data_IF_485039001983
#
_entry.id   IF_485039001983
#
_cell.length_a   1.000
_cell.length_b   1.000
_cell.length_c   1.000
_cell.angle_alpha   90.00
_cell.angle_beta   90.00
_cell.angle_gamma   90.00
#
_symmetry.space_group_name_H-M   'P 1'
#
loop_
_entity.id
_entity.type
_entity.pdbx_description
1 polymer ?
#
# COMPACT_ATOMS: atom_id res chain seq x y z
N UNK A 1 45.86 -57.39 1.33
CA UNK A 1 45.69 -58.02 2.23
C UNK A 1 45.21 -57.63 3.68
N UNK A 2 43.78 -57.84 3.94
CA UNK A 2 43.20 -58.73 4.17
C UNK A 2 43.46 -58.81 5.45
N UNK A 3 42.45 -58.36 6.53
CA UNK A 3 42.16 -59.17 7.63
C UNK A 3 40.94 -58.05 9.17
N UNK A 4 39.43 -58.10 8.62
CA UNK A 4 38.54 -59.37 8.99
C UNK A 4 38.69 -58.97 10.33
N UNK A 5 37.42 -58.31 10.95
CA UNK A 5 35.92 -58.41 11.13
C UNK A 5 35.62 -59.48 12.55
N UNK A 6 35.17 -59.03 13.25
CA UNK A 6 34.26 -59.70 13.77
C UNK A 6 33.17 -58.35 14.96
N UNK A 7 31.93 -58.25 14.77
CA UNK A 7 30.83 -58.75 14.89
C UNK A 7 30.04 -59.12 16.03
N UNK A 8 29.22 -58.53 16.67
CA UNK A 8 27.54 -59.35 17.05
C UNK A 8 27.28 -57.48 17.65
N UNK A 9 25.93 -57.55 16.52
CA UNK A 9 24.55 -58.29 16.70
C UNK A 9 23.71 -58.50 17.70
N UNK A 10 22.67 -58.31 17.99
CA UNK A 10 21.58 -58.02 17.99
C UNK A 10 20.74 -57.32 19.37
N UNK A 11 19.57 -56.51 19.06
CA UNK A 11 18.14 -56.56 18.43
C UNK A 11 17.56 -55.79 18.53
N UNK A 12 16.17 -55.40 18.15
CA UNK A 12 14.78 -54.94 18.16
C UNK A 12 14.42 -54.23 19.41
N UNK A 13 13.75 -53.33 19.55
CA UNK A 13 11.90 -53.24 18.72
C UNK A 13 11.80 -51.51 18.67
N UNK A 14 11.16 -50.95 18.20
CA UNK A 14 10.45 -49.73 17.92
C UNK A 14 9.32 -49.08 18.75
N UNK A 15 8.57 -48.93 19.18
CA UNK A 15 7.58 -47.74 19.30
C UNK A 15 7.38 -46.54 20.68
N UNK A 16 6.70 -45.59 20.05
CA UNK A 16 6.14 -44.77 20.27
C UNK A 16 5.90 -43.22 19.50
N UNK A 17 4.45 -43.40 18.23
CA UNK A 17 3.83 -43.07 18.02
C UNK A 17 3.43 -41.70 18.98
N UNK A 18 3.90 -40.35 18.25
CA UNK A 18 2.49 -39.41 18.52
C UNK A 18 2.14 -39.05 16.87
N UNK A 19 0.77 -39.60 17.44
CA UNK A 19 -0.39 -39.02 16.68
C UNK A 19 -0.41 -37.70 16.16
N UNK A 20 0.04 -36.90 15.34
CA UNK A 20 -0.70 -35.93 14.49
C UNK A 20 -1.50 -36.64 13.48
N UNK A 21 -2.81 -36.44 14.27
CA UNK A 21 -3.84 -37.12 13.21
C UNK A 21 -3.92 -36.26 11.61
N UNK A 22 -4.07 -37.02 10.42
CA UNK A 22 -4.17 -36.37 9.44
C UNK A 22 -5.58 -36.28 9.23
N UNK A 23 -5.91 -34.94 9.50
CA UNK A 23 -6.99 -34.25 8.97
C UNK A 23 -6.63 -33.41 7.59
N UNK A 24 -6.64 -34.83 6.89
CA UNK A 24 -6.64 -34.85 5.62
C UNK A 24 -8.23 -34.27 4.80
N UNK A 25 -8.96 -33.11 5.49
CA UNK A 25 -10.34 -32.74 5.09
C UNK A 25 -10.29 -32.25 3.88
N UNK A 26 -10.94 -33.16 2.89
CA UNK A 26 -11.02 -32.34 1.82
C UNK A 26 -11.61 -30.99 1.34
N UNK A 27 -10.60 -29.83 1.37
CA UNK A 27 -11.13 -28.77 1.21
C UNK A 27 -10.17 -28.77 -0.85
N UNK A 28 -11.45 -28.98 -1.77
CA UNK A 28 -10.80 -28.30 -2.54
C UNK A 28 -11.15 -27.17 -3.25
N UNK A 29 -10.81 -26.43 -2.34
CA UNK A 29 -11.00 -24.64 -2.50
C UNK A 29 -9.94 -24.09 -2.70
N UNK A 30 -9.18 -23.83 -3.93
CA UNK A 30 -8.15 -22.86 -4.14
C UNK A 30 -8.20 -21.36 -3.28
N UNK A 31 -7.31 -21.62 -2.05
CA UNK A 31 -7.59 -20.69 -1.15
C UNK A 31 -6.48 -19.50 -1.86
N UNK A 32 -6.79 -18.60 -2.53
CA UNK A 32 -5.94 -17.69 -2.70
C UNK A 32 -5.34 -16.95 -1.62
N UNK A 33 -3.83 -17.63 -1.87
CA UNK A 33 -2.42 -16.62 -1.02
C UNK A 33 -2.41 -15.55 -1.35
N UNK A 34 -1.93 -14.52 -0.95
CA UNK A 34 -1.30 -13.38 -1.15
C UNK A 34 0.49 -12.99 -0.70
N UNK A 35 0.48 -14.10 0.46
CA UNK A 35 1.94 -14.23 0.31
C UNK A 35 2.60 -14.67 -0.39
N UNK A 36 4.12 -13.09 -0.12
CA UNK A 36 5.12 -13.32 -1.44
C UNK A 36 5.59 -14.72 -1.97
N UNK A 37 5.78 -15.61 -1.25
CA UNK A 37 6.76 -16.53 -1.00
C UNK A 37 5.65 -17.59 -2.01
N UNK A 38 4.23 -17.48 -1.97
CA UNK A 38 2.95 -18.50 -2.49
C UNK A 38 2.28 -17.93 -3.34
N UNK A 39 1.87 -16.60 -3.54
CA UNK A 39 1.31 -16.09 -4.30
C UNK A 39 1.72 -16.60 -6.00
N UNK A 40 0.63 -16.99 -6.49
CA UNK A 40 0.67 -17.56 -7.84
C UNK A 40 0.56 -16.29 -9.51
N UNK A 41 1.22 -16.67 -10.23
CA UNK A 41 1.01 -15.54 -11.36
C UNK A 41 0.06 -15.22 -11.87
N UNK A 42 -1.08 -16.06 -11.73
CA UNK A 42 -2.27 -15.94 -11.89
C UNK A 42 -3.41 -15.03 -11.02
N UNK A 43 -3.12 -15.23 -9.57
CA UNK A 43 -3.58 -14.38 -8.75
C UNK A 43 -2.74 -12.97 -8.92
N UNK A 44 -1.33 -12.87 -9.18
CA UNK A 44 -0.66 -11.61 -9.44
C UNK A 44 -1.63 -10.65 -10.58
N UNK A 45 -1.56 -11.67 -11.41
CA UNK A 45 -2.62 -11.10 -12.61
C UNK A 45 -3.12 -10.32 -12.90
N UNK A 46 -4.41 -11.43 -11.97
CA UNK A 46 -5.72 -10.97 -11.81
C UNK A 46 -5.55 -9.35 -11.10
N UNK A 47 -4.79 -9.96 -9.66
CA UNK A 47 -4.41 -8.16 -8.81
C UNK A 47 -4.25 -7.06 -9.64
N UNK A 48 -2.96 -7.16 -10.72
CA UNK A 48 -2.40 -6.24 -11.65
C UNK A 48 -3.94 -5.81 -12.63
N UNK A 49 -5.35 -6.68 -12.64
CA UNK A 49 -6.03 -6.31 -13.90
C UNK A 49 -6.82 -5.33 -13.22
N UNK A 50 -7.02 -4.87 -11.77
CA UNK A 50 -7.74 -4.02 -11.22
C UNK A 50 -7.26 -3.19 -10.40
N UNK A 51 -5.88 -2.62 -11.13
CA UNK A 51 -5.03 -1.28 -10.76
C UNK A 51 -5.79 0.02 -11.14
N UNK A 52 -6.18 -0.09 -12.23
CA UNK A 52 -6.63 1.19 -12.89
C UNK A 52 -8.31 1.72 -12.03
N UNK A 53 -9.09 0.56 -11.93
CA UNK A 53 -10.45 1.02 -10.85
C UNK A 53 -9.74 1.56 -9.46
N UNK A 54 -8.77 0.77 -8.85
CA UNK A 54 -8.32 0.87 -7.21
C UNK A 54 -7.86 2.11 -7.61
N UNK A 55 -7.06 2.91 -8.45
CA UNK A 55 -6.21 4.00 -8.14
C UNK A 55 -7.53 5.05 -8.22
N UNK A 56 -8.55 4.90 -9.39
CA UNK A 56 -9.44 5.54 -9.49
C UNK A 56 -10.24 5.83 -8.12
N UNK A 57 -10.85 4.72 -7.66
CA UNK A 57 -11.32 4.87 -6.18
C UNK A 57 -10.94 5.34 -5.21
N UNK A 58 -9.63 4.92 -4.62
CA UNK A 58 -8.91 5.40 -3.77
C UNK A 58 -8.87 7.16 -3.64
N UNK A 59 -8.44 7.28 -5.26
CA UNK A 59 -8.74 8.68 -5.39
C UNK A 59 -9.65 9.64 -5.02
N UNK A 60 -11.10 9.10 -5.53
CA UNK A 60 -12.01 9.41 -5.72
C UNK A 60 -12.48 10.09 -3.71
N UNK A 61 -12.36 8.72 -3.48
CA UNK A 61 -12.54 8.55 -1.44
C UNK A 61 -11.59 9.53 -1.12
N UNK A 62 -10.28 9.85 -1.10
CA UNK A 62 -9.45 10.71 -0.81
C UNK A 62 -10.07 12.15 -0.86
N UNK A 63 -10.79 12.39 -1.95
CA UNK A 63 -11.51 13.58 -2.79
C UNK A 63 -12.58 13.90 -1.63
N UNK A 64 -13.57 13.14 -1.90
CA UNK A 64 -14.44 13.13 -0.91
C UNK A 64 -14.48 13.16 0.61
N UNK A 65 -13.34 12.43 1.08
CA UNK A 65 -13.03 12.45 2.53
C UNK A 65 -12.76 14.15 2.80
N UNK A 66 -11.86 14.33 2.14
CA UNK A 66 -11.35 15.88 1.94
C UNK A 66 -12.13 17.22 2.42
N UNK A 67 -13.28 17.37 1.12
CA UNK A 67 -14.49 17.39 1.18
C UNK A 67 -15.80 17.51 2.55
N UNK A 68 -15.47 16.30 2.95
CA UNK A 68 -16.23 16.67 4.47
C UNK A 68 -15.59 17.13 5.64
N UNK A 69 -14.02 17.10 5.24
CA UNK A 69 -13.56 17.98 6.78
C UNK A 69 -13.47 19.15 6.47
N UNK A 70 -13.71 19.64 5.74
CA UNK A 70 -13.76 21.06 4.87
C UNK A 70 -15.23 21.80 5.65
N UNK A 71 -16.14 21.01 5.17
CA UNK A 71 -17.49 21.13 5.81
C UNK A 71 -18.06 21.55 7.31
N UNK A 72 -17.05 20.23 7.98
CA UNK A 72 -16.69 20.25 9.69
C UNK A 72 -16.46 21.28 10.24
N UNK A 73 -15.51 22.36 9.67
CA UNK A 73 -14.98 23.47 10.14
C UNK A 73 -15.34 24.52 9.86
N UNK A 74 -16.88 24.94 10.04
CA UNK A 74 -17.62 26.22 9.90
C UNK A 74 -16.74 26.25 11.34
N UNK A 75 -17.50 27.86 11.15
CA UNK A 75 -16.97 29.01 12.20
C UNK A 75 -17.61 28.86 13.45
N UNK A 76 -16.36 28.99 14.73
CA UNK A 76 -17.13 28.57 16.16
C UNK A 76 -18.35 29.45 16.49
N UNK A 77 -19.54 29.28 16.66
CA UNK A 77 -20.55 30.35 16.52
C UNK A 77 -21.12 29.70 18.22
N UNK A 78 -20.65 31.16 19.17
CA UNK A 78 -21.07 30.81 20.47
C UNK A 78 -21.88 30.28 20.97
N UNK A 79 -21.42 29.50 22.36
CA UNK A 79 -23.01 28.24 22.84
C UNK A 79 -24.21 29.40 23.05
N UNK A 80 -25.34 28.68 22.89
CA UNK A 80 -26.81 28.80 22.74
C UNK A 80 -27.62 27.51 22.33
N UNK A 81 -27.69 26.90 23.47
CA UNK A 81 -28.81 25.76 23.97
C UNK A 81 -29.06 25.15 23.06
N UNK A 82 -28.60 23.62 23.39
CA UNK A 82 -29.12 22.20 23.09
C UNK A 82 -30.80 21.87 22.58
N UNK A 83 -30.76 21.38 21.18
CA UNK A 83 -31.57 20.69 20.56
C UNK A 83 -31.47 19.75 19.99
N UNK A 84 -31.04 18.40 20.88
CA UNK A 84 -31.04 17.37 19.71
C UNK A 84 -31.89 17.03 18.30
N UNK A 85 -30.62 17.16 17.07
CA UNK A 85 -31.43 16.90 15.84
C UNK A 85 -30.68 15.68 15.54
N UNK A 86 -31.04 14.25 15.29
CA UNK A 86 -30.53 13.21 14.71
C UNK A 86 -29.67 13.34 13.63
N UNK A 87 -28.48 12.60 13.21
CA UNK A 87 -28.10 12.68 12.02
C UNK A 87 -28.58 11.46 10.76
N UNK A 88 -29.74 11.73 10.20
CA UNK A 88 -30.15 11.30 8.53
C UNK A 88 -30.09 12.32 7.63
N UNK A 89 -29.64 12.05 6.83
CA UNK A 89 -29.42 12.30 5.42
C UNK A 89 -27.98 12.16 4.41
N UNK A 90 -28.12 11.78 3.58
CA UNK A 90 -26.68 11.80 2.58
C UNK A 90 -26.79 13.29 2.29
N UNK A 91 -25.80 13.61 2.21
CA UNK A 91 -25.56 15.19 1.64
C UNK A 91 -25.52 15.33 0.53
N UNK A 92 -26.04 15.56 -0.61
CA UNK A 92 -26.23 15.86 -1.83
C UNK A 92 -25.12 16.68 -1.79
N UNK A 93 -24.05 16.34 -2.71
CA UNK A 93 -22.95 17.40 -2.68
C UNK A 93 -23.77 18.13 -3.89
N UNK A 94 -23.14 19.50 -3.93
CA UNK A 94 -23.51 20.61 -4.51
C UNK A 94 -22.73 20.00 -5.81
N UNK A 95 -23.81 20.13 -7.34
CA UNK A 95 -23.21 19.47 -8.53
C UNK A 95 -21.71 20.57 -8.94
N UNK A 96 -21.69 21.61 -8.68
CA UNK A 96 -20.21 22.49 -8.57
C UNK A 96 -19.05 21.46 -7.80
N UNK A 97 -19.52 20.98 -6.82
CA UNK A 97 -18.31 20.35 -5.95
C UNK A 97 -18.14 19.05 -6.47
N UNK A 98 -19.10 17.97 -6.96
CA UNK A 98 -19.04 16.90 -7.56
C UNK A 98 -18.23 17.37 -9.50
N UNK A 99 -18.63 18.71 -9.74
CA UNK A 99 -17.61 18.87 -11.32
C UNK A 99 -16.16 19.07 -10.15
N UNK A 100 -15.77 19.71 -9.47
CA UNK A 100 -14.45 19.65 -9.10
C UNK A 100 -13.66 18.16 -8.62
N UNK A 101 -14.39 17.62 -8.00
CA UNK A 101 -14.11 15.85 -7.95
C UNK A 101 -13.72 15.53 -9.27
N UNK A 102 -14.56 15.42 -9.96
CA UNK A 102 -14.35 14.60 -11.40
C UNK A 102 -12.97 15.27 -11.97
N UNK A 103 -12.61 16.51 -12.43
CA UNK A 103 -11.71 17.15 -12.63
C UNK A 103 -10.79 17.39 -12.35
N UNK A 104 -10.52 17.34 -10.25
CA UNK A 104 -8.99 16.69 -9.77
C UNK A 104 -8.23 15.52 -9.94
N UNK A 105 -10.01 14.22 -9.96
CA UNK A 105 -9.89 13.28 -10.74
C UNK A 105 -9.11 12.88 -11.70
N UNK A 106 -9.60 13.67 -13.04
CA UNK A 106 -8.80 13.43 -13.71
C UNK A 106 -7.65 13.56 -14.39
N UNK A 107 -6.93 15.08 -13.53
CA UNK A 107 -5.91 15.23 -13.83
C UNK A 107 -5.08 14.36 -12.60
N UNK A 108 -5.61 13.93 -12.00
CA UNK A 108 -4.25 12.95 -10.64
C UNK A 108 -4.00 11.81 -11.97
N UNK A 109 -5.27 10.50 -12.71
CA UNK A 109 -4.85 9.58 -13.16
C UNK A 109 -3.94 10.32 -14.95
N UNK A 110 -4.32 11.70 -15.02
CA UNK A 110 -2.74 11.92 -15.99
C UNK A 110 -1.74 11.93 -15.36
N UNK A 111 -1.32 12.68 -14.30
CA UNK A 111 -0.44 12.68 -13.54
C UNK A 111 -0.05 11.14 -13.23
N UNK A 112 -0.75 9.73 -12.79
CA UNK A 112 -0.41 8.58 -12.29
C UNK A 112 0.09 8.28 -13.93
N UNK A 113 -0.28 8.28 -15.17
CA UNK A 113 -0.17 7.93 -16.55
C UNK A 113 1.37 8.69 -16.66
N UNK A 114 1.11 9.99 -17.03
CA UNK A 114 2.58 10.55 -16.59
C UNK A 114 3.77 9.81 -16.27
N UNK A 115 3.37 9.32 -15.07
CA UNK A 115 4.83 9.03 -14.53
C UNK A 115 5.36 7.24 -14.87
N UNK A 116 4.50 6.56 -15.13
CA UNK A 116 4.49 5.54 -15.68
C UNK A 116 4.58 5.21 -17.33
N UNK A 117 4.14 5.98 -17.94
CA UNK A 117 3.97 6.05 -19.55
C UNK A 117 4.88 7.20 -20.39
N UNK A 118 4.67 8.20 -19.82
CA UNK A 118 5.11 9.61 -20.25
C UNK A 118 6.13 9.95 -20.47
N UNK A 119 6.85 10.50 -18.68
CA UNK A 119 8.09 10.33 -18.42
C UNK A 119 9.43 9.80 -18.53
N UNK A 120 9.09 8.39 -18.16
CA UNK A 120 10.21 7.15 -18.93
C UNK A 120 10.82 7.35 -20.23
N UNK A 121 9.42 7.62 -20.90
CA UNK A 121 9.88 7.75 -22.63
C UNK A 121 10.86 9.12 -22.99
N UNK A 122 10.56 10.61 -22.60
CA UNK A 122 11.21 11.68 -22.13
C UNK A 122 12.83 11.10 -21.86
N UNK A 123 12.70 10.55 -20.50
CA UNK A 123 14.24 10.78 -20.20
C UNK A 123 14.79 9.37 -20.97
N UNK A 124 14.53 8.74 -21.81
CA UNK A 124 14.98 7.97 -22.81
C UNK A 124 15.67 8.65 -23.91
N UNK A 125 14.68 9.38 -24.09
CA UNK A 125 14.53 10.35 -25.61
C UNK A 125 15.86 11.10 -24.95
N UNK A 126 15.77 11.87 -24.04
CA UNK A 126 16.61 12.59 -23.44
C UNK A 126 18.15 12.19 -23.49
N UNK A 127 18.15 11.32 -23.23
CA UNK A 127 20.05 10.24 -22.91
C UNK A 127 20.00 10.24 -24.05
N UNK A 128 19.21 9.53 -25.64
CA UNK A 128 19.57 9.45 -26.97
C UNK A 128 19.73 11.03 -27.61
N UNK A 129 19.77 12.36 -26.76
CA UNK A 129 19.81 13.02 -27.84
C UNK A 129 21.07 13.89 -27.48
N UNK A 130 21.61 13.38 -26.31
CA UNK A 130 22.59 14.30 -25.15
C UNK A 130 23.73 14.45 -26.28
N UNK A 131 23.68 13.96 -27.17
CA UNK A 131 25.00 13.66 -28.00
C UNK A 131 25.41 14.91 -29.05
N UNK A 132 24.11 15.56 -29.81
CA UNK A 132 23.63 16.76 -30.67
C UNK A 132 23.79 17.78 -30.12
N UNK A 133 24.04 18.24 -29.19
CA UNK A 133 23.97 19.63 -28.86
C UNK A 133 25.25 20.32 -27.75
N UNK A 134 25.97 21.24 -28.20
CA UNK A 134 26.95 21.77 -27.29
C UNK A 134 26.51 22.83 -26.29
N UNK A 135 25.16 22.54 -25.79
CA UNK A 135 24.84 23.61 -24.72
C UNK A 135 23.54 23.00 -23.70
N UNK A 136 23.22 22.26 -23.88
CA UNK A 136 22.36 20.72 -23.15
C UNK A 136 23.47 20.10 -22.12
N UNK A 137 22.83 20.03 -21.14
CA UNK A 137 23.33 18.43 -20.39
C UNK A 137 23.30 17.48 -20.49
N UNK A 138 24.73 16.83 -20.96
CA UNK A 138 24.74 15.58 -21.40
C UNK A 138 23.69 14.46 -20.92
N UNK A 139 23.31 13.32 -21.48
CA UNK A 139 22.83 12.49 -21.06
C UNK A 139 21.31 12.93 -19.99
N UNK A 140 20.75 11.62 -19.77
CA UNK A 140 19.41 10.99 -19.08
C UNK A 140 19.33 12.42 -18.35
N UNK A 141 18.24 13.29 -17.71
CA UNK A 141 18.34 14.17 -16.57
C UNK A 141 16.74 14.22 -16.16
N UNK A 142 16.55 14.55 -15.32
CA UNK A 142 15.53 15.35 -14.46
C UNK A 142 15.04 17.06 -15.00
N UNK A 143 14.47 17.79 -15.48
CA UNK A 143 13.78 18.94 -15.27
C UNK A 143 13.36 19.02 -13.51
N UNK A 144 13.35 20.26 -13.16
CA UNK A 144 12.97 21.02 -12.02
C UNK A 144 11.56 20.34 -11.82
N UNK A 145 10.71 20.77 -13.18
CA UNK A 145 9.33 20.64 -13.06
C UNK A 145 8.42 19.34 -12.81
N UNK A 146 9.49 18.46 -13.25
CA UNK A 146 9.03 17.09 -13.58
C UNK A 146 9.07 16.64 -12.09
N UNK A 147 10.61 16.73 -11.24
CA UNK A 147 10.89 16.04 -9.83
C UNK A 147 9.61 16.84 -9.35
N UNK A 148 9.34 18.07 -9.18
CA UNK A 148 8.12 18.42 -8.66
C UNK A 148 6.59 17.38 -8.59
N UNK A 149 6.42 17.44 -10.49
CA UNK A 149 5.44 16.45 -10.52
C UNK A 149 5.32 14.79 -9.95
N UNK A 150 6.48 14.53 -9.78
CA UNK A 150 6.95 13.47 -9.16
C UNK A 150 6.45 13.40 -7.99
N UNK A 151 6.98 14.27 -6.88
CA UNK A 151 6.76 14.76 -5.82
C UNK A 151 4.99 14.62 -5.85
N UNK A 152 4.39 15.39 -6.32
CA UNK A 152 2.75 15.54 -6.29
C UNK A 152 2.00 14.34 -6.29
N UNK A 153 2.74 13.22 -7.87
CA UNK A 153 2.03 12.48 -7.67
C UNK A 153 2.49 11.16 -6.49
N UNK A 154 3.59 11.25 -6.37
CA UNK A 154 4.26 10.54 -4.63
C UNK A 154 2.77 10.85 -3.65
N UNK A 155 2.96 12.16 -3.54
CA UNK A 155 1.86 12.67 -2.59
C UNK A 155 0.49 12.07 -2.51
N UNK A 156 -0.03 12.43 -4.05
CA UNK A 156 -1.45 11.89 -3.86
C UNK A 156 -1.67 10.56 -3.96
N UNK A 157 -0.73 9.64 -4.78
CA UNK A 157 -0.82 8.27 -4.69
C UNK A 157 -0.94 7.34 -3.59
N UNK A 158 0.11 8.31 -2.39
CA UNK A 158 0.64 7.18 -1.28
C UNK A 158 0.36 8.63 -0.15
N UNK A 159 0.71 8.12 1.04
CA UNK A 159 0.75 9.56 2.71
C UNK A 159 1.02 10.35 2.10
N UNK A 160 0.08 11.75 2.39
CA UNK A 160 0.56 13.22 2.50
C UNK A 160 1.21 13.18 2.83
N UNK A 161 2.83 14.22 2.71
CA UNK A 161 3.57 14.55 3.13
C UNK A 161 4.43 15.87 2.92
N UNK A 162 3.29 17.06 3.40
CA UNK A 162 3.19 17.99 2.73
C UNK A 162 5.14 19.28 2.77
N UNK A 163 5.17 18.71 4.55
CA UNK A 163 6.84 19.43 4.09
C UNK A 163 7.64 19.15 3.17
N UNK A 164 7.49 17.54 2.71
CA UNK A 164 8.62 17.42 1.47
C UNK A 164 8.35 18.45 -0.07
N UNK A 165 7.49 19.15 -0.44
CA UNK A 165 7.14 19.42 -1.52
C UNK A 165 7.47 20.94 -1.41
N UNK A 166 7.98 21.85 0.22
CA UNK A 166 8.73 22.73 0.04
C UNK A 166 9.83 22.61 -0.20
N UNK A 167 10.80 21.47 0.42
CA UNK A 167 12.23 21.00 0.42
C UNK A 167 12.35 20.87 -1.13
N UNK A 168 11.37 20.28 -1.62
CA UNK A 168 11.61 19.99 -3.47
C UNK A 168 11.66 21.15 -3.95
N UNK A 169 11.23 22.11 -3.88
CA UNK A 169 10.94 23.57 -4.86
C UNK A 169 12.03 24.35 -4.14
N UNK A 170 12.51 24.43 -3.42
CA UNK A 170 13.54 25.24 -3.35
C UNK A 170 15.40 24.55 -3.50
N UNK A 171 15.37 24.06 -4.05
CA UNK A 171 16.31 23.31 -4.68
C UNK A 171 16.43 24.31 -6.07
N UNK A 172 18.04 24.05 -6.16
CA UNK A 172 18.58 25.04 -7.52
C UNK A 172 18.31 23.89 -8.37
N UNK A 173 17.99 24.15 -9.84
CA UNK A 173 18.01 23.92 -11.51
C UNK A 173 18.81 23.09 -11.78
N UNK A 174 19.83 23.82 -11.47
CA UNK A 174 21.52 23.43 -11.98
C UNK A 174 22.19 22.03 -10.48
N UNK A 175 21.40 21.83 -9.73
CA UNK A 175 21.48 20.93 -9.22
C UNK A 175 20.70 19.40 -9.10
N UNK A 176 19.78 19.90 -9.24
CA UNK A 176 18.50 18.23 -9.46
C UNK A 176 18.92 18.05 -11.15
N UNK A 177 19.65 19.01 -11.83
CA UNK A 177 19.71 18.27 -13.23
C UNK A 177 21.05 17.23 -12.81
N UNK A 178 22.12 18.08 -12.33
CA UNK A 178 23.61 17.52 -12.05
C UNK A 178 23.38 16.17 -11.48
N UNK A 179 22.39 16.06 -10.16
CA UNK A 179 22.78 15.16 -9.40
C UNK A 179 22.17 13.70 -9.98
N UNK A 180 20.92 14.08 -10.60
CA UNK A 180 19.34 13.27 -11.53
C UNK A 180 20.42 12.23 -13.25
N UNK A 181 21.24 13.63 -13.38
CA UNK A 181 22.38 13.08 -14.46
C UNK A 181 23.34 12.17 -14.12
N UNK A 182 23.99 12.44 -13.13
CA UNK A 182 25.27 11.70 -12.07
C UNK A 182 24.48 10.46 -11.75
N UNK A 183 23.26 10.21 -11.19
CA UNK A 183 22.94 9.11 -10.61
C UNK A 183 22.38 8.05 -11.50
N UNK A 184 21.47 8.67 -12.60
CA UNK A 184 21.41 7.80 -13.90
C UNK A 184 22.42 7.24 -14.73
N UNK A 185 23.70 8.00 -14.93
CA UNK A 185 24.96 7.54 -15.02
C UNK A 185 25.66 6.28 -13.87
N UNK A 186 25.83 6.16 -12.93
CA UNK A 186 26.04 5.63 -12.13
C UNK A 186 25.15 3.83 -11.99
N UNK A 187 23.97 4.14 -12.73
CA UNK A 187 23.32 2.66 -12.38
C UNK A 187 24.31 1.68 -12.59
N UNK A 188 24.17 0.43 -11.72
CA UNK A 188 25.00 -0.99 -11.81
C UNK A 188 24.53 -1.60 -13.35
N UNK A 189 25.54 -2.40 -13.83
CA UNK A 189 25.74 -3.29 -14.94
C UNK A 189 25.63 -4.31 -14.60
N UNK A 190 25.85 -4.87 -13.11
CA UNK A 190 25.97 -6.05 -12.84
C UNK A 190 24.21 -6.81 -12.57
N UNK A 191 24.29 -8.32 -13.15
CA UNK A 191 23.12 -8.99 -12.93
C UNK A 191 22.77 -9.04 -11.41
N UNK A 192 21.51 -8.71 -11.08
CA UNK A 192 21.27 -8.82 -9.85
C UNK A 192 20.62 -10.01 -9.04
N UNK A 193 20.86 -11.12 -10.01
CA UNK A 193 21.05 -12.50 -9.78
C UNK A 193 22.36 -13.17 -9.99
N UNK A 194 22.94 -12.52 -10.42
CA UNK A 194 24.57 -13.51 -10.22
C UNK A 194 25.43 -12.93 -9.09
N UNK A 195 25.23 -11.43 -9.21
CA UNK A 195 26.20 -10.46 -8.39
C UNK A 195 25.13 -9.74 -7.46
N UNK A 196 23.87 -10.26 -6.19
CA UNK A 196 23.12 -9.07 -5.82
C UNK A 196 23.69 -7.89 -5.46
N UNK A 197 25.00 -8.02 -4.32
CA UNK A 197 25.40 -6.93 -3.90
C UNK A 197 26.00 -5.85 -4.71
N UNK A 198 26.75 -5.95 -5.85
CA UNK A 198 27.40 -5.51 -6.84
C UNK A 198 26.42 -4.80 -7.64
N UNK A 199 24.92 -5.38 -7.67
CA UNK A 199 23.93 -4.59 -8.37
C UNK A 199 23.13 -4.02 -7.51
N UNK A 200 23.15 -3.81 -6.45
CA UNK A 200 22.44 -2.87 -5.67
C UNK A 200 22.69 -1.19 -5.93
N UNK A 201 22.20 -0.27 -6.12
CA UNK A 201 22.25 0.54 -6.86
C UNK A 201 22.50 1.70 -5.63
N UNK A 202 23.64 1.58 -5.16
CA UNK A 202 23.82 2.74 -3.82
C UNK A 202 24.66 3.79 -4.25
N UNK A 203 24.91 3.88 -5.04
CA UNK A 203 26.13 5.29 -5.84
C UNK A 203 24.84 6.18 -6.48
N UNK A 204 24.10 5.96 -7.03
CA UNK A 204 22.76 6.11 -7.83
C UNK A 204 22.22 6.75 -6.90
N UNK A 205 22.04 6.23 -5.58
CA UNK A 205 20.75 6.37 -4.46
C UNK A 205 21.56 7.67 -3.57
N UNK A 206 22.78 7.29 -3.70
CA UNK A 206 23.93 8.52 -2.93
C UNK A 206 23.92 9.95 -3.63
N UNK A 207 23.81 9.74 -4.85
CA UNK A 207 23.94 10.98 -6.02
C UNK A 207 22.37 11.30 -5.87
N UNK A 208 21.44 11.12 -5.50
CA UNK A 208 20.20 11.80 -5.30
C UNK A 208 19.98 12.54 -4.20
N UNK A 209 20.49 11.37 -2.97
CA UNK A 209 19.65 11.80 -1.46
C UNK A 209 20.80 12.94 -0.66
N UNK A 210 22.18 12.70 -1.15
CA UNK A 210 22.64 13.60 -0.63
C UNK A 210 22.98 15.12 -1.15
N UNK A 211 22.73 15.41 -2.51
CA UNK A 211 22.39 17.35 -2.74
C UNK A 211 20.90 17.53 -2.89
N UNK A 212 19.85 16.77 -2.92
CA UNK A 212 18.71 17.25 -3.34
C UNK A 212 17.79 17.14 -1.97
N UNK A 213 17.47 18.36 -1.71
CA UNK A 213 16.46 18.55 -0.29
C UNK A 213 14.70 17.71 -0.78
N UNK A 214 14.64 17.21 0.51
CA UNK A 214 13.39 16.28 0.19
C UNK A 214 13.10 15.08 -0.38
N UNK A 215 14.63 14.91 -0.93
CA UNK A 215 14.62 13.85 -1.75
C UNK A 215 15.63 12.68 -0.64
N UNK A 216 14.71 11.55 -0.05
CA UNK A 216 15.12 10.15 0.97
C UNK A 216 15.44 9.51 -0.20
N UNK A 217 15.81 7.78 0.69
CA UNK A 217 16.09 7.20 -0.18
C UNK A 217 14.35 6.54 -0.85
N UNK A 218 13.11 6.96 -0.37
CA UNK A 218 12.11 6.62 -0.66
C UNK A 218 11.70 7.44 -2.42
N UNK A 219 12.15 8.77 -2.68
CA UNK A 219 11.82 9.19 -3.64
C UNK A 219 13.50 9.07 -4.34
N UNK A 220 14.27 9.02 -4.06
CA UNK A 220 15.33 8.41 -5.16
C UNK A 220 15.23 7.31 -5.60
N UNK A 221 14.60 6.03 -4.80
CA UNK A 221 14.16 5.17 -5.39
C UNK A 221 13.13 5.02 -6.73
N UNK A 222 12.30 5.53 -6.10
CA UNK A 222 11.14 6.40 -7.72
C UNK A 222 11.63 7.13 -8.56
N UNK A 223 12.41 7.93 -8.53
CA UNK A 223 13.49 8.44 -9.15
C UNK A 223 14.52 7.55 -10.35
N UNK A 224 14.64 6.97 -9.58
CA UNK A 224 15.27 5.68 -10.57
C UNK A 224 14.48 4.63 -10.92
N UNK A 225 13.47 3.89 -10.06
CA UNK A 225 12.27 3.37 -10.99
C UNK A 225 11.93 3.72 -12.27
N UNK A 226 11.79 4.97 -12.19
CA UNK A 226 11.17 5.91 -13.64
C UNK A 226 12.10 5.55 -14.51
N UNK A 227 13.68 5.97 -14.68
CA UNK A 227 14.89 5.83 -15.73
C UNK A 227 15.00 4.58 -16.20
N UNK A 228 14.78 3.41 -14.95
CA UNK A 228 15.10 2.14 -15.58
C UNK A 228 14.29 1.51 -16.38
N UNK A 229 12.79 2.27 -17.02
CA UNK A 229 11.34 1.41 -17.25
C UNK A 229 12.07 0.87 -18.75
N UNK A 230 12.52 1.63 -19.56
CA UNK A 230 12.89 1.76 -20.97
C UNK A 230 14.46 0.89 -20.85
N UNK A 231 14.86 0.73 -19.75
CA UNK A 231 16.59 -0.13 -20.08
C UNK A 231 16.19 -1.49 -19.95
N UNK A 232 17.26 -2.16 -19.77
CA UNK A 232 17.46 -3.66 -19.93
C UNK A 232 16.84 -4.02 -18.48
N UNK A 233 15.83 -5.24 -18.46
CA UNK A 233 15.21 -5.59 -17.18
C UNK A 233 15.61 -6.06 -16.07
N UNK A 234 17.20 -6.40 -16.70
CA UNK A 234 18.03 -6.51 -15.14
C UNK A 234 18.32 -4.93 -14.38
N UNK A 235 18.21 -4.25 -15.45
CA UNK A 235 18.87 -2.98 -14.29
C UNK A 235 17.44 -1.82 -14.10
N UNK A 236 16.18 -2.88 -14.22
CA UNK A 236 15.15 -2.14 -13.43
C UNK A 236 15.30 -1.92 -11.72
N UNK A 237 14.66 -0.54 -11.28
CA UNK A 237 14.98 -0.22 -10.00
C UNK A 237 13.51 -0.61 -9.21
N UNK A 238 13.73 -1.20 -8.25
CA UNK A 238 12.26 -1.38 -7.41
C UNK A 238 11.95 0.21 -7.26
N UNK A 239 10.81 0.52 -6.72
CA UNK A 239 10.35 1.82 -5.96
C UNK A 239 10.33 1.32 -4.69
N UNK A 240 10.96 2.36 -3.79
CA UNK A 240 10.10 1.77 -2.17
C UNK A 240 9.05 2.76 -1.61
N UNK A 241 8.18 1.58 -2.10
CA UNK A 241 6.89 2.26 -1.72
C UNK A 241 6.50 1.45 0.14
N UNK A 242 5.35 2.37 0.19
CA UNK A 242 4.51 1.61 1.47
C UNK A 242 4.09 1.13 1.30
N UNK A 243 3.73 0.69 0.31
CA UNK A 243 2.73 -0.27 0.04
C UNK A 243 3.22 -2.00 -0.49
N UNK A 244 4.83 -1.54 -1.57
CA UNK A 244 5.61 -2.69 -1.54
C UNK A 244 6.41 -3.23 -0.19
N UNK A 245 6.76 -2.20 0.09
CA UNK A 245 7.37 -2.81 1.72
C UNK A 245 6.45 -3.38 2.57
N UNK A 246 5.41 -2.62 3.16
CA UNK A 246 4.16 -3.58 3.20
C UNK A 246 3.88 -5.17 3.26
N UNK A 247 4.08 -5.26 2.22
CA UNK A 247 3.80 -6.45 1.53
C UNK A 247 4.56 -7.25 1.48
N UNK A 248 6.10 -7.05 0.47
CA UNK A 248 7.24 -7.98 0.63
C UNK A 248 8.06 -8.05 2.26
N UNK A 249 8.53 -6.94 2.61
CA UNK A 249 9.31 -6.96 3.58
C UNK A 249 8.63 -7.41 5.41
N UNK A 250 7.47 -6.58 5.18
CA UNK A 250 6.61 -6.74 6.74
C UNK A 250 5.48 -8.00 6.70
N UNK A 251 5.48 -8.35 5.47
CA UNK A 251 4.55 -9.98 5.44
C UNK A 251 2.76 -9.56 5.94
N UNK A 252 2.24 -8.22 5.37
CA UNK A 252 1.29 -7.64 5.85
C UNK A 252 0.22 -7.44 4.74
N UNK A 253 -0.35 -8.46 4.55
CA UNK A 253 -1.05 -8.41 3.10
C UNK A 253 -2.61 -8.60 4.02
N UNK A 254 -3.86 -8.59 3.30
CA UNK A 254 -5.01 -9.17 3.63
C UNK A 254 -5.06 -10.51 3.69
N UNK A 255 -5.12 -11.83 4.33
CA UNK A 255 -6.19 -12.90 4.34
C UNK A 255 -7.64 -13.19 3.41
N UNK A 256 -7.51 -13.57 2.74
CA UNK A 256 -8.64 -13.56 1.66
C UNK A 256 -10.20 -13.74 2.41
N UNK A 257 -11.29 -13.59 1.85
CA UNK A 257 -12.25 -13.59 1.94
C UNK A 257 -12.79 -14.33 3.24
N UNK A 258 -12.74 -15.43 2.93
CA UNK A 258 -12.66 -16.26 3.93
C UNK A 258 -12.16 -16.30 5.82
N UNK A 259 -11.09 -15.24 5.95
CA UNK A 259 -10.91 -14.88 7.32
C UNK A 259 -11.55 -13.69 8.06
N UNK A 260 -12.46 -14.23 9.12
CA UNK A 260 -13.80 -13.62 9.62
C UNK A 260 -13.27 -12.49 10.32
N UNK A 261 -12.16 -12.15 10.66
CA UNK A 261 -11.06 -11.07 11.61
C UNK A 261 -10.19 -10.57 10.88
N UNK A 262 -10.08 -9.44 9.95
CA UNK A 262 -8.46 -9.09 9.48
C UNK A 262 -8.05 -8.45 11.00
N UNK A 263 -6.41 -8.95 11.13
CA UNK A 263 -5.95 -8.41 12.39
C UNK A 263 -5.49 -7.42 12.49
N UNK A 264 -5.79 -6.16 13.02
CA UNK A 264 -5.20 -4.73 12.82
C UNK A 264 -3.31 -4.97 12.42
N UNK A 265 -3.16 -4.11 11.77
CA UNK A 265 -1.81 -3.90 11.21
C UNK A 265 -0.34 -3.46 12.37
N UNK A 266 -0.23 -4.48 12.98
CA UNK A 266 0.93 -3.34 14.00
C UNK A 266 1.93 -2.58 13.33
N UNK A 267 2.24 -2.41 12.30
CA UNK A 267 3.28 -1.91 11.22
C UNK A 267 1.92 -0.34 10.60
N UNK A 268 1.12 -0.02 11.13
CA UNK A 268 -0.03 0.82 10.70
C UNK A 268 0.00 1.97 11.54
N UNK A 269 0.15 3.55 11.54
CA UNK A 269 -0.60 3.83 12.63
C UNK A 269 -1.71 4.35 12.32
N UNK A 270 -2.66 4.73 13.41
CA UNK A 270 -4.21 5.04 13.01
C UNK A 270 -4.67 5.88 11.83
N UNK A 271 -3.68 6.72 11.27
CA UNK A 271 -3.52 7.63 10.33
C UNK A 271 -3.40 7.01 8.65
N UNK A 272 -2.84 5.65 8.73
CA UNK A 272 -2.67 4.82 7.63
C UNK A 272 -0.88 5.14 7.08
N UNK A 273 -0.07 5.37 7.99
CA UNK A 273 1.35 5.80 8.04
C UNK A 273 2.04 4.12 8.48
N UNK A 274 2.76 3.76 7.25
CA UNK A 274 3.75 2.82 8.19
C UNK A 274 4.52 3.49 9.46
N UNK A 275 4.78 2.39 10.12
CA UNK A 275 6.03 2.88 11.51
C UNK A 275 7.29 2.28 10.60
N UNK A 276 7.62 2.92 9.63
CA UNK A 276 9.06 2.40 8.94
C UNK A 276 10.13 3.73 9.18
N UNK A 277 11.41 3.64 9.09
CA UNK A 277 12.82 4.50 8.94
C UNK A 277 12.60 5.35 7.74
N UNK A 278 12.15 4.52 6.88
CA UNK A 278 12.38 5.35 5.02
C UNK A 278 14.48 5.47 5.74
N UNK A 279 15.07 3.95 5.97
CA UNK A 279 16.63 3.90 5.55
C UNK A 279 16.77 3.29 4.51
N UNK A 280 18.40 3.46 3.94
CA UNK A 280 18.76 2.51 2.73
C UNK A 280 18.74 1.28 3.37
N UNK A 281 18.60 0.64 4.65
CA UNK A 281 19.05 -0.87 5.10
C UNK A 281 17.57 -1.60 4.68
N UNK A 282 16.29 -0.57 4.79
CA UNK A 282 14.75 -1.21 4.66
C UNK A 282 14.89 -0.85 2.65
N UNK A 283 15.87 -0.15 2.45
CA UNK A 283 15.46 -0.28 0.79
C UNK A 283 15.98 -1.23 0.58
N UNK A 284 17.26 -2.13 1.28
CA UNK A 284 18.06 -2.92 0.74
C UNK A 284 17.22 -4.64 0.95
N UNK A 285 16.47 -4.37 2.21
CA UNK A 285 15.69 -5.46 2.73
C UNK A 285 14.64 -5.68 1.11
N UNK A 286 14.03 -4.45 0.80
CA UNK A 286 12.79 -4.08 -0.10
C UNK A 286 13.85 -4.56 -1.26
N UNK A 287 15.01 -3.96 -1.94
CA UNK A 287 15.40 -4.23 -3.15
C UNK A 287 15.17 -6.09 -3.25
N UNK A 288 16.35 -6.57 -2.07
CA UNK A 288 16.64 -7.92 -2.24
C UNK A 288 14.77 -8.67 -2.28
N UNK A 289 13.99 -8.38 -1.38
CA UNK A 289 12.68 -9.18 -1.71
C UNK A 289 11.83 -8.50 -3.19
N UNK A 290 12.03 -7.41 -3.37
CA UNK A 290 11.33 -7.40 -4.85
C UNK A 290 11.89 -8.79 -5.74
N UNK A 291 13.34 -8.79 -5.80
CA UNK A 291 14.29 -9.31 -7.03
C UNK A 291 13.22 -10.92 -6.95
N UNK A 292 13.85 -11.55 -5.38
CA UNK A 292 13.81 -12.65 -4.76
C UNK A 292 11.96 -12.94 -5.61
N UNK A 293 11.17 -12.13 -5.80
CA UNK A 293 9.70 -12.22 -5.69
C UNK A 293 9.52 -12.39 -7.75
N UNK A 294 10.44 -11.15 -8.10
CA UNK A 294 10.46 -11.15 -9.71
C UNK A 294 11.04 -12.26 -10.19
N UNK A 295 12.13 -12.78 -9.81
CA UNK A 295 12.58 -13.85 -10.21
C UNK A 295 11.88 -15.08 -9.88
N UNK A 296 11.05 -15.50 -8.97
CA UNK A 296 10.29 -16.49 -8.81
C UNK A 296 8.85 -16.53 -10.01
N UNK A 297 8.48 -15.41 -9.88
CA UNK A 297 6.95 -14.86 -10.48
C UNK A 297 7.66 -15.24 -12.55
N UNK A 298 9.07 -15.05 -12.41
CA UNK A 298 9.45 -14.75 -14.12
C UNK A 298 10.05 -16.50 -14.15
N UNK A 299 10.01 -17.50 -13.30
CA UNK A 299 10.31 -18.68 -13.34
C UNK A 299 9.54 -19.84 -13.92
N UNK A 300 9.42 -19.53 -15.51
CA UNK A 300 8.70 -20.30 -16.21
C UNK A 300 7.27 -19.56 -16.49
N UNK A 301 7.46 -18.30 -16.32
CA UNK A 301 6.62 -17.32 -17.23
C UNK A 301 6.93 -17.46 -18.71
N UNK A 302 5.48 -17.27 -19.36
CA UNK A 302 5.41 -17.76 -21.07
C UNK A 302 5.65 -15.98 -21.35
N UNK A 303 5.10 -15.71 -22.07
CA UNK A 303 5.37 -14.56 -23.17
C UNK A 303 5.05 -13.09 -22.37
N UNK A 304 4.71 -13.25 -21.03
CA UNK A 304 4.84 -11.81 -20.18
C UNK A 304 5.09 -11.74 -19.07
N UNK A 305 6.57 -10.89 -19.03
CA UNK A 305 7.48 -10.96 -17.82
C UNK A 305 7.06 -9.96 -16.78
N UNK A 306 6.99 -10.54 -15.36
CA UNK A 306 6.99 -9.39 -14.37
C UNK A 306 8.02 -8.39 -14.27
N UNK A 307 7.43 -6.95 -13.99
CA UNK A 307 8.38 -5.86 -13.95
C UNK A 307 8.29 -5.75 -12.57
N UNK A 308 9.18 -4.90 -12.25
CA UNK A 308 8.97 -3.67 -10.74
C UNK A 308 7.61 -3.10 -10.81
N UNK A 309 7.23 -2.37 -11.69
CA UNK A 309 6.26 -1.90 -12.36
C UNK A 309 5.14 -2.51 -11.46
N UNK A 310 4.99 -3.90 -12.51
CA UNK A 310 3.64 -4.79 -11.92
C UNK A 310 3.48 -4.71 -10.81
N UNK A 311 5.01 -5.55 -10.05
CA UNK A 311 4.86 -5.59 -8.41
C UNK A 311 4.13 -4.52 -7.54
N UNK A 312 4.56 -3.25 -8.16
CA UNK A 312 4.27 -2.24 -6.89
C UNK A 312 3.00 -1.77 -7.32
N UNK A 313 2.37 -1.82 -8.39
CA UNK A 313 0.98 -2.26 -9.11
C UNK A 313 -0.09 -2.92 -8.34
N UNK A 314 0.30 -4.53 -8.52
CA UNK A 314 -0.05 -5.63 -7.25
C UNK A 314 0.18 -5.10 -5.47
N UNK A 315 0.85 -4.54 -5.21
CA UNK A 315 0.86 -4.44 -3.63
C UNK A 315 0.23 -3.24 -3.44
N UNK A 316 0.01 -2.19 -4.30
CA UNK A 316 -0.90 -1.18 -4.40
C UNK A 316 -2.34 -1.54 -4.14
N UNK A 317 -2.68 -2.43 -5.00
CA UNK A 317 -4.20 -3.17 -5.22
C UNK A 317 -4.50 -3.65 -3.88
N UNK A 318 -3.22 -4.65 -3.26
CA UNK A 318 -3.59 -5.27 -2.01
C UNK A 318 -3.71 -4.52 -0.83
N UNK A 319 -2.53 -3.35 -0.93
CA UNK A 319 -3.13 -2.55 0.41
C UNK A 319 -4.75 -2.07 0.54
N UNK A 320 -5.03 -1.56 -0.52
CA UNK A 320 -6.32 -0.85 -1.55
C UNK A 320 -7.52 -2.22 -1.77
N UNK A 321 -7.45 -3.09 -1.33
CA UNK A 321 -8.07 -4.83 -1.48
C UNK A 321 -9.53 -4.30 -1.26
N UNK A 322 -10.17 -3.91 -0.29
CA UNK A 322 -11.16 -3.99 0.72
C UNK A 322 -12.34 -2.77 -0.14
N UNK A 323 -11.50 -1.81 -1.28
CA UNK A 323 -12.32 -0.71 -2.09
C UNK A 323 -12.11 -0.78 -3.85
N UNK A 324 -10.73 -2.18 -4.08
CA UNK A 324 -11.09 -2.87 -5.31
C UNK A 324 -12.24 -3.19 -5.58
N UNK A 325 -12.09 -4.08 -7.09
CA UNK A 325 -13.07 -5.00 -7.67
C UNK A 325 -12.37 -6.09 -7.59
N UNK A 326 -11.53 -6.64 -7.01
CA UNK A 326 -11.01 -7.87 -6.83
C UNK A 326 -12.07 -8.96 -6.48
N UNK A 327 -12.85 -8.99 -5.39
CA UNK A 327 -13.87 -9.60 -5.07
C UNK A 327 -15.06 -9.57 -6.02
N UNK A 328 -15.16 -8.33 -6.56
CA UNK A 328 -16.38 -8.16 -7.40
C UNK A 328 -17.12 -9.32 -8.02
N UNK A 329 -16.38 -10.07 -8.60
CA UNK A 329 -16.57 -11.12 -9.35
C UNK A 329 -16.62 -12.66 -8.37
N UNK A 330 -16.50 -12.66 -7.20
CA UNK A 330 -16.08 -13.74 -6.61
C UNK A 330 -17.69 -14.01 -5.75
N UNK A 331 -18.52 -13.03 -5.69
CA UNK A 331 -19.68 -13.25 -4.76
C UNK A 331 -20.43 -14.23 -5.66
N UNK A 332 -20.73 -15.37 -5.32
CA UNK A 332 -22.43 -15.85 -5.20
C UNK A 332 -23.36 -14.91 -4.73
N UNK A 333 -24.04 -14.17 -5.21
CA UNK A 333 -25.91 -13.80 -4.59
C UNK A 333 -25.79 -14.03 -3.64
N UNK A 334 -25.05 -13.68 -2.37
CA UNK A 334 -25.42 -13.90 -0.74
C UNK A 334 -25.96 -12.14 -0.44
N UNK A 335 -27.43 -12.05 -0.48
CA UNK A 335 -28.19 -11.04 0.08
C UNK A 335 -27.61 -10.29 1.14
N UNK A 336 -27.45 -9.03 0.95
CA UNK A 336 -27.86 -8.25 1.91
C UNK A 336 -28.57 -8.25 3.05
N UNK A 337 -28.29 -9.26 4.22
CA UNK A 337 -29.34 -9.12 5.75
C UNK A 337 -27.58 -8.80 6.59
N UNK A 338 -28.21 -6.79 6.65
CA UNK A 338 -27.36 -6.69 7.81
C UNK A 338 -28.77 -6.21 8.80
N UNK A 339 -28.47 -6.96 9.52
CA UNK A 339 -29.56 -7.47 10.96
C UNK A 339 -29.14 -5.58 11.63
N UNK A 340 -30.71 -5.47 10.89
CA UNK A 340 -31.23 -4.17 11.87
C UNK A 340 -32.11 -4.37 12.95
N UNK A 341 -30.72 -4.47 14.19
CA UNK A 341 -31.22 -3.79 15.44
C UNK A 341 -31.82 -2.60 15.81
N UNK A 342 -33.22 -2.57 16.01
CA UNK A 342 -33.80 -1.47 17.22
C UNK A 342 -35.74 -1.39 17.13
N UNK A 343 -35.97 -2.00 17.76
CA UNK A 343 -37.30 -2.09 18.64
C UNK A 343 -38.31 -1.43 17.67
N UNK A 344 -39.53 -2.51 17.72
CA UNK A 344 -40.89 -1.96 17.52
C UNK A 344 -41.63 -2.03 18.73
N UNK A 345 -42.03 -1.56 19.64
CA UNK A 345 -42.87 -1.60 20.96
C UNK A 345 -44.10 -0.58 19.96
N UNK A 346 -45.41 -1.68 20.26
CA UNK A 346 -46.53 -1.60 20.99
C UNK A 346 -47.51 -2.23 20.60
N UNK A 347 -48.26 -3.17 21.01
CA UNK A 347 -50.07 -3.55 20.87
C UNK A 347 -50.05 -4.18 22.46
N UNK A 348 -50.91 -3.21 23.27
CA UNK A 348 -51.56 -3.75 24.36
C UNK A 348 -52.68 -4.72 23.94
N UNK A 349 -53.48 -5.46 24.65
CA UNK A 349 -54.07 -6.02 25.84
C UNK A 349 -54.52 -7.49 25.67
N UNK A 350 -55.25 -8.15 27.04
CA UNK A 350 -55.25 -8.07 28.41
C UNK A 350 -54.82 -9.47 29.16
N UNK A 351 -55.16 -9.27 30.43
CA UNK A 351 -55.17 -9.94 31.81
C UNK A 351 -55.12 -11.73 31.62
N UNK A 352 -54.50 -12.15 32.99
CA UNK A 352 -54.94 -11.77 34.58
C UNK A 352 -54.54 -12.58 35.69
N UNK A 353 -53.75 -11.84 36.47
CA UNK A 353 -53.82 -12.04 37.95
C UNK A 353 -52.80 -13.33 38.57
N UNK A 354 -51.58 -13.25 39.34
CA UNK A 354 -52.21 -13.03 40.76
C UNK A 354 -50.56 -12.77 42.15
N UNK A 355 -51.08 -11.64 42.82
CA UNK A 355 -50.50 -11.63 44.38
C UNK A 355 -49.02 -12.18 44.74
N UNK A 356 -48.11 -11.28 45.47
CA UNK A 356 -48.64 -10.40 46.72
C UNK A 356 -47.20 -9.68 47.17
N UNK A 357 -47.78 -9.02 48.08
CA UNK A 357 -47.05 -8.00 49.16
C UNK A 357 -45.52 -7.83 48.90
N UNK A 358 -45.58 -6.58 50.23
CA UNK A 358 -44.40 -6.06 50.67
C UNK A 358 -42.84 -5.86 50.36
N UNK A 359 -42.22 -4.32 50.63
CA UNK A 359 -42.56 -3.69 51.74
C UNK A 359 -41.50 -1.99 51.25
N UNK A 360 -42.10 -1.07 52.04
CA UNK A 360 -41.23 -0.23 52.12
C UNK A 360 -39.64 0.03 52.18
N UNK A 361 -38.85 0.74 51.42
CA UNK A 361 -39.13 2.43 51.40
C UNK A 361 -37.83 2.40 51.89
N UNK A 362 -37.40 3.71 51.30
CA UNK A 362 -36.06 4.37 52.01
C UNK A 362 -35.24 5.49 50.98
N UNK A 363 -35.50 6.12 50.49
CA UNK A 363 -34.94 7.58 50.69
C UNK A 363 -33.69 8.25 50.85
N UNK A 364 -33.24 8.25 49.53
CA UNK A 364 -32.52 9.46 49.69
C UNK A 364 -30.88 10.14 49.84
N UNK A 365 -30.19 10.06 48.70
CA UNK A 365 -29.70 11.31 49.09
C UNK A 365 -28.16 11.53 48.23
N UNK A 366 -28.35 13.18 47.40
CA UNK A 366 -27.40 13.42 46.59
C UNK A 366 -26.13 14.14 46.96
N UNK A 367 -25.40 13.76 46.44
CA UNK A 367 -24.07 14.78 47.35
C UNK A 367 -23.38 15.52 45.91
N UNK A 368 -23.03 16.63 45.44
CA UNK A 368 -22.55 17.50 44.30
C UNK A 368 -21.05 17.75 44.80
N UNK A 369 -20.23 17.36 44.13
CA UNK A 369 -19.29 18.60 43.47
C UNK A 369 -18.42 19.26 44.37
N UNK A 370 -17.80 19.71 44.75
CA UNK A 370 -16.38 21.02 44.08
C UNK A 370 -15.11 20.68 45.04
N UNK A 371 -13.91 20.72 44.63
CA UNK A 371 -13.10 21.58 44.00
C UNK A 371 -12.32 22.63 44.97
N UNK A 372 -11.06 22.66 44.59
CA UNK A 372 -10.08 23.70 44.97
C UNK A 372 -9.64 24.34 46.24
N UNK A 373 -8.29 23.89 46.85
CA UNK A 373 -7.29 24.73 46.52
C UNK A 373 -6.10 24.60 46.48
#
# INVERSE_FOLDING_TARGET
MAKEVITRTARSQPDKSQDHHNDRENDNKQHESFHPRHITLETFHNLLSHYPSTVERVHLNKLRLKLQSKAGKGPKRKAGTKVSIAPTTKTELDPSEEKRIIEEREKFLQLDRWRYEVLPKIIAERASEGGQKESAPEGAHLLKEELIDIMEWKTKHGVSRPMLMGMVKSNQVATITKSTSTAFAALPDADPVIAPNDAFPKASLDALTAPIRGVGPATASLILSIATVFGDAKKQVPFYSDDVYLWLCLTDFPEGIHCKEQKPSKHKKPNGELIVKYNMNEYRDLWNASQELRARLNNGAGERSVSFIDIERAAYVLRNIAVSDYYANQEPEAGLNIVKDIDSVNNQLPKESKIDSGELGTRRSKRIKQEAT
#
